data_IF_167088662027
#
_entry.id   IF_167088662027
#
_cell.length_a   1.000
_cell.length_b   1.000
_cell.length_c   1.000
_cell.angle_alpha   90.00
_cell.angle_beta   90.00
_cell.angle_gamma   90.00
#
_symmetry.space_group_name_H-M   'P 1'
#
loop_
_entity.id
_entity.type
_entity.pdbx_description
1 polymer ?
#
# COMPACT_ATOMS: atom_id res chain seq x y z
N UNK A 1 -3.71 -19.91 -19.18
CA UNK A 1 -2.67 -19.88 -18.18
C UNK A 1 -1.87 -19.23 -17.70
N UNK A 2 -2.32 -17.92 -17.51
CA UNK A 2 -1.01 -16.92 -17.28
C UNK A 2 -1.41 -16.13 -15.86
N UNK A 3 -2.99 -16.43 -15.85
CA UNK A 3 -2.91 -15.92 -14.07
C UNK A 3 -2.45 -16.05 -12.93
N UNK A 4 -1.87 -16.80 -13.30
CA UNK A 4 -1.33 -17.52 -12.11
C UNK A 4 0.46 -17.53 -11.39
N UNK A 5 1.06 -16.90 -12.71
CA UNK A 5 2.40 -16.68 -12.48
C UNK A 5 2.72 -15.48 -11.69
N UNK A 6 3.68 -15.35 -10.84
CA UNK A 6 4.14 -14.61 -9.75
C UNK A 6 4.16 -12.65 -10.61
N UNK A 7 4.64 -12.64 -11.55
CA UNK A 7 4.60 -11.67 -12.21
C UNK A 7 3.05 -10.88 -12.56
N UNK A 8 1.95 -11.54 -12.64
CA UNK A 8 0.59 -11.33 -12.95
C UNK A 8 -0.29 -11.56 -12.89
N UNK A 9 0.42 -11.91 -11.48
CA UNK A 9 -0.57 -12.75 -10.28
C UNK A 9 -0.83 -11.13 -9.41
N UNK A 10 -2.29 -10.51 -9.05
CA UNK A 10 -2.70 -9.50 -8.83
C UNK A 10 -3.81 -9.89 -7.46
N UNK A 11 -3.96 -10.97 -6.62
CA UNK A 11 -4.93 -11.13 -5.67
C UNK A 11 -4.22 -10.48 -4.26
N UNK A 12 -3.07 -10.48 -4.38
CA UNK A 12 -2.60 -9.60 -2.95
C UNK A 12 -3.03 -8.21 -3.13
N UNK A 13 -3.39 -7.94 -4.17
CA UNK A 13 -3.38 -6.37 -3.98
C UNK A 13 -4.80 -6.00 -4.57
N UNK A 14 -5.74 -6.70 -4.99
CA UNK A 14 -7.25 -6.61 -5.60
C UNK A 14 -7.97 -7.17 -4.86
N UNK A 15 -8.02 -8.06 -4.02
CA UNK A 15 -8.97 -9.61 -3.79
C UNK A 15 -9.18 -8.98 -2.53
N UNK A 16 -10.57 -9.03 -2.13
CA UNK A 16 -10.76 -8.96 -0.62
C UNK A 16 -10.10 -9.40 0.41
N UNK A 17 -10.04 -9.10 1.95
CA UNK A 17 -9.40 -10.10 2.62
C UNK A 17 -9.81 -11.31 3.43
N UNK A 18 -11.22 -11.53 3.35
CA UNK A 18 -11.83 -12.77 3.09
C UNK A 18 -11.23 -14.22 2.45
N UNK A 19 -10.94 -13.71 1.13
CA UNK A 19 -10.67 -14.42 -0.24
C UNK A 19 -9.00 -14.57 0.24
N UNK A 20 -8.40 -13.43 0.37
CA UNK A 20 -6.76 -13.70 0.17
C UNK A 20 -5.99 -13.92 1.72
N UNK A 21 -6.83 -13.94 2.86
CA UNK A 21 -6.30 -14.75 3.78
C UNK A 21 -5.79 -15.85 4.00
N UNK A 22 -6.54 -16.89 3.80
CA UNK A 22 -5.30 -18.06 4.14
C UNK A 22 -5.13 -18.03 2.91
N UNK A 23 -4.86 -18.29 1.49
CA UNK A 23 -3.41 -18.13 0.62
C UNK A 23 -2.30 -17.23 1.55
N UNK A 24 -2.57 -16.22 1.19
CA UNK A 24 -1.43 -15.45 1.99
C UNK A 24 -0.83 -15.75 3.49
N UNK A 25 -1.80 -16.35 4.15
CA UNK A 25 -1.14 -17.35 5.61
C UNK A 25 -0.11 -17.86 4.92
N UNK A 26 -0.17 -19.46 3.67
CA UNK A 26 0.36 -20.02 3.52
C UNK A 26 1.41 -19.61 2.78
N UNK A 27 1.55 -18.97 1.70
CA UNK A 27 2.52 -17.83 1.23
C UNK A 27 3.33 -17.36 2.06
N UNK A 28 3.06 -17.18 3.37
CA UNK A 28 4.13 -16.48 4.19
C UNK A 28 4.64 -17.42 5.01
N UNK A 29 3.82 -18.24 5.23
CA UNK A 29 4.18 -19.27 6.51
C UNK A 29 5.65 -20.59 5.50
N UNK A 30 5.20 -20.56 4.42
CA UNK A 30 6.20 -21.55 3.05
C UNK A 30 7.35 -20.78 3.10
N UNK A 31 7.22 -19.26 3.31
CA UNK A 31 8.79 -18.35 3.26
C UNK A 31 9.40 -18.46 4.24
N UNK A 32 8.83 -18.28 5.81
CA UNK A 32 9.38 -17.99 6.92
C UNK A 32 9.55 -16.60 7.11
N UNK A 33 8.46 -15.94 6.40
CA UNK A 33 8.58 -14.58 6.38
C UNK A 33 6.87 -13.76 7.38
N UNK A 34 6.90 -12.67 7.10
CA UNK A 34 5.92 -11.92 8.34
C UNK A 34 5.40 -10.97 6.81
N UNK A 35 5.90 -10.84 5.86
CA UNK A 35 4.81 -9.76 4.99
C UNK A 35 5.55 -10.17 3.75
N UNK A 36 5.12 -9.80 2.83
CA UNK A 36 5.50 -9.16 1.26
C UNK A 36 5.46 -7.89 0.95
N UNK A 37 6.12 -7.46 -0.01
CA UNK A 37 6.27 -6.58 -0.98
C UNK A 37 5.67 -6.38 -2.55
N UNK A 38 5.09 -5.90 -2.90
CA UNK A 38 4.04 -6.24 -4.43
C UNK A 38 4.13 -4.98 -4.88
N UNK A 39 4.17 -4.88 -6.09
CA UNK A 39 3.99 -4.05 -7.30
C UNK A 39 2.78 -4.20 -8.55
N UNK A 40 3.24 -4.15 -9.55
CA UNK A 40 2.29 -4.25 -10.62
C UNK A 40 1.20 -3.88 -10.86
N UNK A 41 0.44 -4.01 -9.57
CA UNK A 41 -1.10 -2.60 -9.58
C UNK A 41 -0.78 -1.86 -8.94
N UNK A 42 -0.58 -0.64 -9.95
CA UNK A 42 -0.63 0.87 -9.22
C UNK A 42 -1.54 0.86 -7.76
N UNK A 43 -1.33 2.15 -6.71
CA UNK A 43 -1.92 2.68 -6.07
C UNK A 43 -2.01 3.77 -6.85
N UNK A 44 -2.59 4.72 -5.64
CA UNK A 44 -3.47 5.94 -5.83
C UNK A 44 -2.09 7.24 -5.80
N UNK A 45 -0.59 6.43 -5.54
CA UNK A 45 0.37 7.36 -5.70
C UNK A 45 1.03 7.20 -4.25
N UNK A 46 0.70 6.58 -3.68
CA UNK A 46 1.20 6.71 -2.11
C UNK A 46 1.69 4.80 -2.00
N UNK A 47 2.37 4.99 -0.92
CA UNK A 47 3.02 3.34 -0.57
C UNK A 47 1.92 2.84 0.21
N UNK A 48 0.98 1.58 0.04
CA UNK A 48 0.02 1.50 1.24
C UNK A 48 0.08 0.15 1.58
N UNK A 49 0.12 0.36 2.56
CA UNK A 49 -0.54 -1.15 3.27
C UNK A 49 -1.70 -2.10 3.33
N UNK A 50 -1.94 -3.03 3.01
CA UNK A 50 -2.62 -4.12 3.33
C UNK A 50 -2.97 -5.09 4.20
N UNK A 51 -3.91 -5.51 4.24
CA UNK A 51 -4.17 -6.84 4.97
C UNK A 51 -3.11 -6.94 6.36
N UNK A 52 -3.55 -5.70 7.29
CA UNK A 52 -2.82 -5.73 8.53
C UNK A 52 -0.88 -5.43 8.30
N UNK A 53 -0.99 -5.10 7.00
CA UNK A 53 0.27 -4.56 6.73
C UNK A 53 1.42 -5.86 6.36
N UNK A 54 0.39 -6.78 6.02
CA UNK A 54 0.86 -8.12 5.84
C UNK A 54 1.27 -8.09 4.12
N UNK A 55 0.80 -7.25 3.49
CA UNK A 55 0.77 -6.99 2.43
C UNK A 55 1.14 -5.53 2.15
N UNK A 56 2.61 -5.16 1.32
CA UNK A 56 2.74 -3.54 1.26
C UNK A 56 2.73 -3.03 -0.45
N UNK A 57 2.14 -2.91 -0.69
CA UNK A 57 1.99 -2.13 -2.25
C UNK A 57 3.11 -1.01 -2.26
N UNK A 58 4.17 -1.25 -3.01
CA UNK A 58 4.70 0.17 -3.56
C UNK A 58 4.77 0.26 -4.89
N UNK A 59 4.02 0.02 -6.11
CA UNK A 59 4.07 0.44 -6.95
C UNK A 59 2.89 1.91 -6.76
N UNK A 60 3.61 2.87 -7.36
CA UNK A 60 3.21 4.21 -6.86
C UNK A 60 2.97 4.81 -8.15
N UNK A 61 2.41 4.36 -9.53
CA UNK A 61 2.19 5.17 -10.21
C UNK A 61 3.49 5.79 -11.04
N UNK A 62 4.57 4.96 -11.03
CA UNK A 62 6.01 6.29 -11.53
C UNK A 62 6.27 6.34 -12.72
N UNK A 63 5.41 5.66 -13.70
CA UNK A 63 5.08 6.55 -15.06
C UNK A 63 4.31 6.88 -15.54
N UNK A 64 4.46 7.95 -16.28
CA UNK A 64 3.83 8.67 -16.57
C UNK A 64 2.28 8.94 -17.21
N UNK A 65 2.19 7.31 -17.79
CA UNK A 65 0.94 6.96 -18.12
C UNK A 65 0.01 6.85 -16.72
N UNK A 66 0.51 6.96 -15.61
CA UNK A 66 -0.17 6.31 -14.23
C UNK A 66 0.16 7.52 -13.24
N UNK A 67 0.73 8.52 -13.75
CA UNK A 67 0.54 10.35 -13.00
C UNK A 67 1.78 10.59 -12.64
N UNK A 68 3.08 9.54 -13.11
CA UNK A 68 4.18 10.27 -12.70
C UNK A 68 4.97 10.38 -11.06
N UNK A 69 4.02 9.40 -10.47
CA UNK A 69 4.13 9.67 -8.72
C UNK A 69 5.49 8.95 -7.90
N UNK A 70 6.35 9.81 -7.18
CA UNK A 70 8.13 9.41 -6.66
C UNK A 70 7.34 9.41 -4.97
N UNK A 71 7.23 7.91 -5.11
CA UNK A 71 7.50 7.45 -3.87
C UNK A 71 8.25 5.63 -3.78
N UNK A 72 9.48 5.74 -2.46
CA UNK A 72 9.41 4.15 -2.25
C UNK A 72 9.36 4.10 -1.04
N UNK A 73 9.49 2.34 -0.95
CA UNK A 73 9.39 1.91 0.40
C UNK A 73 10.61 2.23 1.42
N UNK A 74 11.17 2.52 2.49
CA UNK A 74 12.61 2.53 3.19
C UNK A 74 11.89 1.32 4.54
N UNK A 75 12.84 0.50 5.02
CA UNK A 75 12.95 -0.03 5.43
C UNK A 75 14.15 -0.61 6.15
N UNK A 76 14.51 0.11 7.54
CA UNK A 76 15.56 0.03 8.44
C UNK A 76 15.30 -0.15 9.90
N UNK A 77 16.31 -0.81 10.19
CA UNK A 77 15.93 -1.40 11.84
C UNK A 77 15.22 -1.99 12.46
N UNK A 78 13.90 -2.53 11.02
CA UNK A 78 12.89 -3.26 11.24
C UNK A 78 11.60 -2.23 11.38
N UNK A 79 12.06 -1.20 11.17
CA UNK A 79 10.94 -0.24 10.77
C UNK A 79 10.83 0.21 9.10
N UNK A 80 9.66 0.72 9.26
CA UNK A 80 8.80 0.87 7.93
C UNK A 80 8.75 2.37 7.30
N UNK A 81 8.94 2.54 6.10
CA UNK A 81 8.85 4.24 6.02
C UNK A 81 8.37 4.40 4.68
N UNK A 82 7.50 5.46 3.65
CA UNK A 82 7.01 5.72 3.06
C UNK A 82 8.45 7.30 2.63
N UNK A 83 8.98 7.10 1.77
CA UNK A 83 9.71 8.25 1.15
C UNK A 83 9.11 9.52 0.21
N UNK A 84 8.38 9.88 0.70
CA UNK A 84 7.18 10.23 -0.49
C UNK A 84 8.03 11.86 -0.56
N UNK A 85 7.73 11.98 -1.93
CA UNK A 85 8.65 13.11 -2.57
C UNK A 85 9.88 13.82 -1.90
N UNK A 86 11.18 12.57 -1.27
CA UNK A 86 11.40 13.29 -0.75
C UNK A 86 11.52 12.96 1.12
N UNK A 87 10.58 13.56 1.37
CA UNK A 87 10.10 13.17 2.69
C UNK A 87 9.54 11.65 3.25
N UNK A 88 10.76 11.26 4.45
CA UNK A 88 10.33 10.55 5.01
C UNK A 88 8.97 10.41 6.19
N UNK A 89 8.15 9.39 5.97
CA UNK A 89 6.91 9.62 6.70
C UNK A 89 7.02 7.95 7.26
N UNK A 90 6.65 8.03 8.24
CA UNK A 90 6.59 6.55 9.54
C UNK A 90 5.04 5.71 8.87
N UNK A 91 5.35 4.56 7.82
CA UNK A 91 4.14 3.99 7.75
C UNK A 91 3.30 3.01 8.62
N UNK A 92 2.65 2.99 8.53
CA UNK A 92 1.27 2.62 9.39
C UNK A 92 1.25 1.30 9.03
N UNK A 93 1.80 0.36 9.76
CA UNK A 93 1.04 -1.05 8.77
C UNK A 93 -0.10 -1.31 9.08
N UNK A 94 -0.61 -0.64 10.28
CA UNK A 94 -1.98 -0.99 10.56
C UNK A 94 -3.10 0.01 10.43
N UNK A 95 -4.67 0.00 9.96
CA UNK A 95 -5.62 0.70 9.87
C UNK A 95 -5.12 1.91 10.53
N UNK A 96 -5.75 1.91 11.86
CA UNK A 96 -5.52 3.30 12.81
C UNK A 96 -4.93 3.93 12.46
N UNK A 97 -3.42 3.99 11.68
CA UNK A 97 -2.48 5.07 11.45
C UNK A 97 -2.75 5.91 10.03
N UNK A 98 -3.85 4.99 9.10
CA UNK A 98 -3.53 5.13 7.83
C UNK A 98 -4.60 6.55 7.42
N UNK A 99 -5.44 7.19 8.10
CA UNK A 99 -6.02 8.36 7.52
C UNK A 99 -4.68 9.73 7.91
N UNK A 100 -4.00 9.29 8.94
CA UNK A 100 -3.54 9.98 9.34
C UNK A 100 -1.90 10.07 8.52
N UNK A 101 -1.32 9.02 8.26
CA UNK A 101 -0.29 8.95 7.02
C UNK A 101 -1.45 9.41 5.71
N UNK A 102 -2.01 9.26 5.02
CA UNK A 102 -3.01 9.69 3.84
C UNK A 102 -2.53 11.32 3.52
N UNK A 103 -2.84 12.16 4.88
CA UNK A 103 -3.36 13.21 5.27
C UNK A 103 -1.94 14.01 5.10
N UNK A 104 -1.06 13.33 5.45
CA UNK A 104 0.50 13.90 5.51
C UNK A 104 1.36 13.65 3.84
N UNK A 105 0.74 12.33 3.31
CA UNK A 105 1.40 12.07 2.03
C UNK A 105 0.45 13.13 1.12
N UNK A 106 -0.71 13.66 1.11
CA UNK A 106 -1.95 14.43 0.43
C UNK A 106 -0.76 15.54 0.62
N UNK A 107 -0.42 16.37 1.63
CA UNK A 107 0.04 17.71 2.09
C UNK A 107 1.45 18.13 0.98
N UNK A 108 2.17 17.07 0.40
CA UNK A 108 3.11 16.61 -0.33
C UNK A 108 3.08 16.80 -1.87
N UNK A 109 1.92 16.20 -2.14
CA UNK A 109 1.46 16.47 -3.37
C UNK A 109 1.15 17.49 -4.21
N UNK A 110 0.84 18.14 -5.67
CA UNK A 110 0.73 18.88 -6.16
C UNK A 110 -1.01 18.83 -5.82
N UNK A 111 -1.46 20.01 -5.67
CA UNK A 111 -2.95 20.08 -5.49
C UNK A 111 -3.39 20.29 -6.88
N UNK A 112 -4.69 19.41 -6.87
CA UNK A 112 -5.04 18.45 -6.03
C UNK A 112 -4.27 17.39 -6.08
N UNK A 113 -4.16 16.93 -4.53
CA UNK A 113 -4.00 15.68 -4.13
C UNK A 113 -4.73 14.24 -4.93
N UNK A 114 -3.60 13.61 -5.67
CA UNK A 114 -4.71 12.02 -6.09
C UNK A 114 -5.51 11.24 -4.72
N UNK A 115 -4.63 11.35 -3.59
CA UNK A 115 -5.12 10.63 -2.66
C UNK A 115 -6.84 11.10 -2.13
N UNK A 116 -7.21 12.38 -2.26
CA UNK A 116 -8.19 12.73 -2.04
C UNK A 116 -9.81 11.74 -1.67
N UNK A 117 -9.46 10.56 -2.69
CA UNK A 117 -11.25 9.01 -2.52
C UNK A 117 -10.23 8.58 -1.61
N UNK A 118 -9.11 8.23 -1.36
CA UNK A 118 -8.48 7.42 0.01
C UNK A 118 -8.60 7.79 1.18
N UNK A 119 -8.58 9.01 1.58
CA UNK A 119 -8.84 10.27 2.52
C UNK A 119 -10.04 9.82 2.86
N UNK A 120 -10.79 10.59 1.75
CA UNK A 120 -12.64 10.03 1.80
C UNK A 120 -12.92 8.63 2.82
N UNK A 121 -12.77 7.66 2.04
CA UNK A 121 -12.49 6.08 2.45
C UNK A 121 -12.27 5.86 3.86
N UNK A 122 -10.79 6.18 3.90
CA UNK A 122 -10.62 6.12 5.08
C UNK A 122 -11.22 7.22 6.26
N UNK A 123 -11.86 8.77 6.20
CA UNK A 123 -12.65 8.83 7.09
C UNK A 123 -13.82 8.41 7.21
N UNK A 124 -14.50 7.52 6.64
CA UNK A 124 -16.00 7.10 6.63
C UNK A 124 -15.51 5.96 7.44
N UNK A 125 -14.25 5.12 7.62
CA UNK A 125 -13.77 3.78 8.34
C UNK A 125 -13.76 4.39 9.64
N UNK A 126 -13.38 5.27 10.18
CA UNK A 126 -13.10 6.20 11.41
C UNK A 126 -14.65 6.46 12.49
N UNK A 127 -15.52 6.45 11.74
CA UNK A 127 -16.61 7.04 12.66
C UNK A 127 -17.40 5.68 12.62
N UNK A 128 -17.56 5.44 14.11
CA UNK A 128 -18.30 4.58 14.68
C UNK A 128 -19.62 4.10 13.95
N UNK A 129 -19.67 3.05 13.43
CA UNK A 129 -21.28 3.05 13.31
C UNK A 129 -22.30 2.54 14.34
#
# INVERSE_FOLDING_TARGET
MEDFNPLWHRGLATNDAATEQAPLDALLAFHGATRIVVAHTTTQGAVMPRLDGRVIMVDVGLAAHYGGRLALLLIEDGRYYAVHRGTRLRLPLRNDGRLAYLKQVAALDPEPSALLPAIREAQLRVVPR
#
